data_IF_178775608582
#
_entry.id   IF_178775608582
#
_cell.length_a   1.000
_cell.length_b   1.000
_cell.length_c   1.000
_cell.angle_alpha   90.00
_cell.angle_beta   90.00
_cell.angle_gamma   90.00
#
_symmetry.space_group_name_H-M   'P 1'
#
loop_
_entity.id
_entity.type
_entity.pdbx_description
1 polymer ?
#
# COMPACT_ATOMS: atom_id res chain seq x y z
N UNK A 1 -1.82 5.47 1.55
CA UNK A 1 -0.77 4.54 1.26
C UNK A 1 0.26 5.00 0.24
N UNK A 2 1.07 4.32 -0.25
CA UNK A 2 1.95 4.42 -1.32
C UNK A 2 2.55 3.49 -1.82
N UNK A 3 2.75 2.14 -2.49
CA UNK A 3 3.45 1.08 -2.95
C UNK A 3 4.41 1.89 -4.48
N UNK A 4 5.54 2.20 -3.79
CA UNK A 4 6.68 2.69 -4.91
C UNK A 4 7.16 1.91 -5.84
N UNK A 5 7.07 2.34 -7.33
CA UNK A 5 7.94 0.90 -8.24
C UNK A 5 9.64 1.99 -8.27
N UNK A 6 9.43 3.23 -7.66
CA UNK A 6 11.35 3.45 -7.64
C UNK A 6 11.53 4.39 -7.19
N UNK A 7 13.05 4.60 -6.36
CA UNK A 7 13.40 5.52 -5.74
C UNK A 7 12.85 6.94 -5.37
N UNK A 8 11.75 7.29 -6.80
CA UNK A 8 11.42 9.08 -6.46
C UNK A 8 9.95 8.11 -6.42
N UNK A 9 9.02 9.00 -5.47
CA UNK A 9 7.48 8.32 -5.47
C UNK A 9 6.65 9.45 -6.00
N UNK A 10 5.88 9.22 -6.88
CA UNK A 10 4.93 9.92 -7.36
C UNK A 10 3.28 9.08 -7.86
N UNK A 11 2.66 10.05 -8.46
CA UNK A 11 1.19 9.18 -8.79
C UNK A 11 1.22 8.41 -10.03
N UNK A 12 2.41 8.38 -10.53
CA UNK A 12 3.02 7.97 -11.96
C UNK A 12 3.54 6.38 -11.87
N UNK A 13 4.21 6.57 -10.75
CA UNK A 13 5.01 5.21 -9.97
C UNK A 13 4.30 4.82 -9.06
N UNK A 14 3.03 5.30 -8.64
CA UNK A 14 2.84 4.39 -6.76
C UNK A 14 1.85 3.89 -7.28
N UNK A 15 1.24 2.51 -6.08
CA UNK A 15 -0.14 2.47 -6.60
C UNK A 15 -0.63 3.02 -4.68
N UNK A 16 -1.78 3.76 -4.97
CA UNK A 16 -2.60 4.37 -3.36
C UNK A 16 -3.88 3.64 -2.88
N UNK A 17 -3.41 2.93 -2.04
CA UNK A 17 -4.76 2.79 -0.78
C UNK A 17 -5.12 3.48 0.22
N UNK A 18 -6.10 3.78 0.10
CA UNK A 18 -6.98 4.41 0.85
C UNK A 18 -7.94 3.61 2.33
N UNK A 19 -7.81 4.12 3.28
CA UNK A 19 -8.86 3.36 4.49
C UNK A 19 -9.72 4.72 4.68
N UNK A 20 -10.85 3.91 4.89
CA UNK A 20 -11.85 5.10 5.13
C UNK A 20 -11.90 5.26 7.08
N UNK A 21 -11.90 6.57 7.16
CA UNK A 21 -11.30 7.11 8.66
C UNK A 21 -10.64 8.29 8.99
N UNK A 22 -10.85 8.65 10.05
CA UNK A 22 -9.30 9.73 10.64
C UNK A 22 -8.68 9.04 11.47
N UNK A 23 -7.94 8.90 11.74
CA UNK A 23 -7.00 8.08 12.62
C UNK A 23 -6.24 8.90 12.78
N UNK A 24 -6.04 10.22 12.94
CA UNK A 24 -5.54 11.06 13.52
C UNK A 24 -5.53 11.43 14.97
N UNK A 25 -5.61 11.17 15.80
CA UNK A 25 -5.41 11.29 17.25
C UNK A 25 -4.62 12.31 17.91
N UNK A 26 -3.35 12.93 17.17
CA UNK A 26 -2.95 14.47 17.77
C UNK A 26 -3.66 15.21 17.98
N UNK A 27 -4.03 15.87 19.15
CA UNK A 27 -4.34 17.25 19.42
C UNK A 27 -3.97 18.62 18.92
N UNK A 28 -2.90 18.33 18.26
CA UNK A 28 -2.18 19.46 17.76
C UNK A 28 -2.52 19.34 16.02
N UNK A 29 -2.67 18.65 15.63
CA UNK A 29 -3.62 18.57 14.33
C UNK A 29 -4.94 18.97 14.00
N UNK A 30 -5.14 19.81 13.26
CA UNK A 30 -6.09 20.33 13.04
C UNK A 30 -7.16 19.49 12.67
N UNK A 31 -8.53 19.23 12.97
CA UNK A 31 -9.08 18.44 12.78
C UNK A 31 -9.26 16.75 13.01
N UNK A 32 -8.33 16.69 14.05
CA UNK A 32 -8.06 15.43 14.55
C UNK A 32 -9.25 14.76 15.30
N UNK A 33 -8.98 13.31 15.27
CA UNK A 33 -10.40 12.55 15.95
C UNK A 33 -9.95 12.15 17.29
N UNK A 34 -9.06 12.68 18.36
CA UNK A 34 -8.97 12.38 19.71
C UNK A 34 -9.96 12.34 20.57
N UNK A 35 -10.99 13.27 20.21
CA UNK A 35 -12.61 12.35 20.82
C UNK A 35 -13.26 11.76 19.97
N UNK A 36 -13.02 10.85 19.36
CA UNK A 36 -13.68 9.94 18.73
C UNK A 36 -14.92 11.11 17.71
N UNK A 37 -14.51 12.09 17.36
CA UNK A 37 -16.11 13.18 16.34
C UNK A 37 -16.47 12.32 15.11
N UNK A 38 -15.04 11.68 14.62
CA UNK A 38 -15.22 11.25 13.29
C UNK A 38 -15.13 9.75 13.00
N UNK A 39 -15.70 9.40 14.49
CA UNK A 39 -15.89 7.85 14.41
C UNK A 39 -14.56 7.14 15.17
N UNK A 40 -14.92 5.63 14.78
CA UNK A 40 -13.68 4.92 14.92
C UNK A 40 -12.18 5.44 14.57
N UNK A 41 -11.47 5.59 16.12
CA UNK A 41 -9.93 6.49 15.71
C UNK A 41 -8.45 5.22 14.91
N UNK A 42 -9.22 4.04 14.60
CA UNK A 42 -8.30 2.98 14.40
C UNK A 42 -8.98 2.29 13.26
N UNK A 43 -8.83 1.96 11.80
CA UNK A 43 -9.12 1.04 10.80
C UNK A 43 -9.50 -0.35 11.57
N UNK A 44 -11.03 -0.84 11.14
CA UNK A 44 -11.47 -2.32 10.98
C UNK A 44 -10.36 -3.09 11.13
N UNK A 45 -10.20 -4.27 11.70
CA UNK A 45 -9.72 -5.63 11.14
C UNK A 45 -9.93 -5.81 9.95
N UNK A 46 -11.02 -6.28 9.60
CA UNK A 46 -11.12 -5.95 7.88
C UNK A 46 -10.92 -5.11 6.97
N UNK A 47 -10.71 -3.87 7.38
CA UNK A 47 -9.50 -3.42 6.27
C UNK A 47 -8.39 -3.39 6.38
N UNK A 48 -7.71 -3.70 7.60
CA UNK A 48 -6.56 -4.53 7.87
C UNK A 48 -5.81 -5.39 6.97
N UNK A 49 -6.89 -6.48 7.07
CA UNK A 49 -6.61 -7.89 6.50
C UNK A 49 -6.99 -7.08 5.07
N UNK A 50 -7.81 -6.73 4.54
CA UNK A 50 -7.95 -6.56 3.11
C UNK A 50 -6.83 -6.08 2.24
N UNK A 51 -6.55 -5.45 2.92
CA UNK A 51 -5.17 -4.47 2.97
C UNK A 51 -4.33 -5.07 2.31
N UNK A 52 -4.02 -5.64 3.18
CA UNK A 52 -2.47 -6.95 3.53
C UNK A 52 -2.69 -8.09 2.48
N UNK A 53 -3.66 -8.33 2.01
CA UNK A 53 -4.26 -9.39 0.88
C UNK A 53 -3.93 -8.37 -0.50
N UNK A 54 -4.37 -6.94 -0.51
CA UNK A 54 -4.38 -6.17 -1.69
C UNK A 54 -2.57 -5.87 -1.86
N UNK A 55 -2.42 -5.42 -0.76
CA UNK A 55 -0.90 -4.60 -0.82
C UNK A 55 -0.05 -6.31 -1.16
N UNK A 56 0.25 -7.45 -0.48
CA UNK A 56 1.14 -8.85 -1.13
C UNK A 56 0.75 -8.80 -2.36
N UNK A 57 -0.94 -8.61 -2.99
CA UNK A 57 -0.97 -9.47 -4.47
C UNK A 57 -0.19 -8.03 -5.73
N UNK A 58 -0.39 -7.21 -5.14
CA UNK A 58 0.00 -5.75 -5.74
C UNK A 58 1.83 -6.17 -5.84
N UNK A 59 2.13 -6.28 -4.43
CA UNK A 59 3.67 -6.70 -4.71
C UNK A 59 4.45 -7.63 -5.45
N UNK A 60 3.25 -8.86 -5.26
CA UNK A 60 3.78 -9.81 -6.34
C UNK A 60 3.80 -9.45 -7.65
N UNK A 61 2.53 -9.07 -8.08
CA UNK A 61 2.60 -8.68 -9.51
C UNK A 61 3.36 -7.80 -9.94
N UNK A 62 3.59 -7.01 -9.00
CA UNK A 62 4.70 -5.61 -9.72
C UNK A 62 6.04 -5.70 -9.07
N UNK A 63 6.70 -6.62 -8.38
CA UNK A 63 7.71 -7.09 -8.17
C UNK A 63 8.05 -5.90 -7.16
N UNK A 64 7.04 -5.58 -6.26
CA UNK A 64 7.56 -4.54 -5.42
C UNK A 64 8.44 -4.62 -3.96
N UNK A 65 9.49 -4.64 -4.07
CA UNK A 65 9.97 -4.79 -2.37
C UNK A 65 8.71 -4.32 -1.40
N UNK A 66 9.53 -4.95 -0.09
CA UNK A 66 8.55 -4.72 1.35
C UNK A 66 9.14 -3.25 2.07
N UNK A 67 10.03 -2.90 1.42
CA UNK A 67 10.94 -1.77 1.64
C UNK A 67 9.90 -0.38 1.09
N UNK A 68 9.50 -0.84 0.22
CA UNK A 68 8.85 -0.04 -0.67
C UNK A 68 7.42 0.20 -0.43
N UNK A 69 6.77 -0.24 0.72
CA UNK A 69 5.36 0.10 1.62
C UNK A 69 5.54 0.88 2.45
N UNK A 70 4.94 2.23 1.86
CA UNK A 70 5.50 3.50 2.75
C UNK A 70 4.28 4.04 3.11
N UNK A 71 3.89 5.00 4.21
CA UNK A 71 3.13 5.70 4.79
C UNK A 71 2.64 7.05 3.61
N UNK A 72 1.98 7.48 3.58
CA UNK A 72 1.62 9.32 2.34
C UNK A 72 2.68 10.20 3.32
N UNK A 73 2.63 10.22 4.20
CA UNK A 73 3.36 11.42 5.06
C UNK A 73 4.79 10.69 4.46
N UNK A 74 5.21 9.76 4.53
CA UNK A 74 6.77 9.87 4.06
C UNK A 74 7.11 9.90 2.49
N UNK A 75 5.88 10.26 1.87
CA UNK A 75 6.40 10.34 0.32
C UNK A 75 6.81 11.55 0.39
N UNK A 76 6.31 12.46 1.08
CA UNK A 76 6.45 14.52 0.37
C UNK A 76 6.39 14.39 2.19
N UNK A 77 7.85 14.74 3.18
CA UNK A 77 7.87 15.38 4.32
C UNK A 77 7.43 16.25 4.62
N UNK A 78 5.88 16.32 5.92
CA UNK A 78 5.48 17.72 5.98
C UNK A 78 4.23 17.68 5.28
N UNK A 79 4.16 17.10 4.15
CA UNK A 79 2.77 17.43 2.96
C UNK A 79 1.47 16.80 3.41
N UNK A 80 1.33 16.21 3.80
CA UNK A 80 -0.19 15.41 4.55
C UNK A 80 0.07 14.62 6.23
N UNK A 81 -1.05 14.55 6.34
CA UNK A 81 -0.62 13.30 8.10
C UNK A 81 -1.16 12.21 7.60
N UNK A 82 -1.66 11.82 6.66
CA UNK A 82 -2.29 10.36 6.30
C UNK A 82 -1.18 9.21 6.31
N UNK A 83 -1.18 8.31 6.79
CA UNK A 83 -2.52 7.81 7.57
C UNK A 83 -3.36 8.13 9.00
N UNK A 84 -2.47 9.07 9.25
CA UNK A 84 -2.73 9.65 11.02
C UNK A 84 -1.92 8.76 11.89
N UNK A 85 -1.39 9.29 13.10
CA UNK A 85 -0.78 8.64 13.86
C UNK A 85 -1.22 7.87 14.96
N UNK A 86 -2.67 7.62 14.92
CA UNK A 86 -2.95 6.40 15.25
C UNK A 86 -3.14 5.11 14.54
N UNK A 87 -2.68 5.23 13.23
CA UNK A 87 -2.97 4.21 12.30
C UNK A 87 -1.44 3.15 12.78
N UNK A 88 -1.97 1.59 12.79
CA UNK A 88 -1.65 0.79 13.05
C UNK A 88 -0.54 0.42 11.90
N UNK A 89 0.23 1.11 11.40
CA UNK A 89 1.34 0.37 10.33
C UNK A 89 2.22 -0.84 10.69
N UNK A 90 2.40 -0.90 11.67
CA UNK A 90 3.35 -2.44 12.12
C UNK A 90 2.70 -3.69 11.75
N UNK A 91 1.29 -3.20 12.48
CA UNK A 91 0.37 -4.03 12.28
C UNK A 91 -0.12 -4.60 10.65
N UNK A 92 -0.12 -3.35 9.59
CA UNK A 92 -0.69 -3.64 8.57
C UNK A 92 1.10 -4.32 7.72
N UNK A 93 2.06 -3.92 7.86
CA UNK A 93 2.99 -4.74 7.53
C UNK A 93 3.36 -6.16 8.27
N UNK A 94 2.67 -6.44 8.94
CA UNK A 94 3.13 -7.61 9.31
C UNK A 94 1.51 -8.87 8.70
N UNK A 95 0.68 -8.40 8.75
CA UNK A 95 -0.33 -8.75 7.68
C UNK A 95 0.04 -9.20 6.25
N UNK A 96 1.30 -8.39 5.64
CA UNK A 96 1.03 -8.10 3.88
C UNK A 96 2.72 -9.19 3.90
N UNK A 97 3.21 -9.67 5.02
CA UNK A 97 4.32 -10.28 5.32
C UNK A 97 3.85 -11.89 5.38
N UNK A 98 2.80 -11.70 6.16
CA UNK A 98 1.94 -13.45 6.17
C UNK A 98 1.23 -13.73 4.91
N UNK A 99 0.68 -12.54 4.23
CA UNK A 99 -0.45 -12.76 3.01
C UNK A 99 0.63 -13.15 1.77
N UNK A 100 2.13 -12.37 2.02
CA UNK A 100 2.89 -13.04 0.81
C UNK A 100 3.89 -14.29 0.53
N UNK A 101 3.86 -14.36 2.33
CA UNK A 101 4.15 -16.17 2.35
C UNK A 101 2.97 -16.77 2.16
N UNK A 102 1.59 -16.61 2.13
CA UNK A 102 0.30 -17.76 1.68
C UNK A 102 0.92 -18.07 0.26
N UNK A 103 0.63 -16.81 -0.31
CA UNK A 103 0.66 -16.73 -2.09
C UNK A 103 1.95 -17.31 -2.35
N UNK A 104 2.90 -17.77 -1.74
CA UNK A 104 4.33 -18.00 -2.15
C UNK A 104 4.37 -19.27 -2.17
N UNK A 105 3.47 -20.19 -1.52
CA UNK A 105 3.40 -21.75 -0.74
C UNK A 105 2.29 -21.99 -1.95
N UNK A 106 1.36 -21.33 -2.02
CA UNK A 106 -0.24 -21.07 -3.24
C UNK A 106 0.27 -22.15 -3.98
N UNK A 107 -0.38 -23.07 -4.48
CA UNK A 107 0.06 -23.90 -6.08
C UNK A 107 -0.92 -23.22 -7.20
N UNK A 108 0.73 -23.22 -8.48
CA UNK A 108 0.06 -22.44 -9.53
C UNK A 108 0.43 -20.89 -9.21
N UNK A 109 0.54 -20.31 -8.22
CA UNK A 109 0.42 -18.72 -7.68
C UNK A 109 1.52 -17.80 -8.43
N UNK A 110 2.67 -18.44 -8.60
CA UNK A 110 4.10 -18.07 -9.74
C UNK A 110 3.84 -18.70 -11.10
N UNK A 111 2.78 -18.73 -11.62
CA UNK A 111 2.38 -19.13 -12.96
C UNK A 111 1.17 -17.99 -13.12
N UNK A 112 0.06 -18.45 -12.61
CA UNK A 112 -0.81 -16.98 -12.43
C UNK A 112 -0.33 -15.48 -12.41
N UNK A 113 1.28 -15.49 -11.74
CA UNK A 113 1.00 -14.26 -11.59
C UNK A 113 1.93 -13.85 -13.11
N UNK A 114 2.78 -14.87 -13.73
CA UNK A 114 3.70 -14.73 -14.91
C UNK A 114 2.25 -14.36 -16.47
N UNK A 115 0.83 -15.28 -16.66
CA UNK A 115 0.24 -15.34 -17.00
C UNK A 115 -0.63 -14.24 -16.96
N UNK A 116 -1.13 -13.53 -15.72
CA UNK A 116 -1.32 -12.36 -15.69
C UNK A 116 -0.89 -10.78 -15.86
N UNK A 117 0.78 -10.97 -15.83
CA UNK A 117 1.27 -9.92 -16.24
C UNK A 117 1.56 -9.66 -17.99
N UNK A 118 1.14 -10.71 -18.65
CA UNK A 118 0.76 -10.89 -20.24
C UNK A 118 -0.03 -9.95 -20.36
N UNK A 119 -1.51 -10.36 -19.62
CA UNK A 119 -2.57 -9.13 -20.18
C UNK A 119 -2.76 -7.68 -20.08
N UNK A 120 -3.10 -7.44 -21.51
CA UNK A 120 -2.44 -5.82 -22.17
C UNK A 120 -3.20 -5.05 -21.15
N UNK A 121 -3.69 -5.09 -20.25
CA UNK A 121 -4.06 -4.01 -19.46
C UNK A 121 -3.21 -3.86 -17.62
N UNK A 122 -2.54 -4.99 -17.37
CA UNK A 122 -1.96 -5.24 -16.45
C UNK A 122 -0.30 -4.47 -16.60
N UNK A 123 -0.21 -4.57 -17.60
CA UNK A 123 1.49 -3.65 -17.64
C UNK A 123 1.62 -3.57 -19.22
N UNK A 124 1.60 -2.28 -19.33
CA UNK A 124 2.05 -1.36 -20.54
C UNK A 124 3.39 -2.20 -20.85
N UNK A 125 4.29 -3.04 -21.68
CA UNK A 125 5.28 -3.29 -22.32
C UNK A 125 5.98 -1.82 -22.89
N UNK A 126 7.20 -1.48 -21.90
CA UNK A 126 7.71 -0.39 -22.34
C UNK A 126 8.89 -0.59 -23.42
N UNK A 127 7.94 -0.72 -24.60
CA UNK A 127 9.11 -0.98 -25.97
C UNK A 127 10.38 -0.66 -26.13
N UNK A 128 11.54 -0.76 -25.87
CA UNK A 128 12.84 -0.53 -25.80
C UNK A 128 12.92 -0.28 -26.89
N UNK A 129 12.47 1.33 -26.91
CA UNK A 129 13.11 2.19 -27.82
C UNK A 129 13.11 3.74 -27.05
N UNK A 130 13.72 3.99 -26.08
CA UNK A 130 13.58 5.49 -25.74
C UNK A 130 15.19 5.63 -24.74
N UNK A 131 16.46 5.08 -25.34
CA UNK A 131 17.58 4.83 -24.90
C UNK A 131 18.43 5.22 -26.27
N UNK A 132 18.00 6.41 -26.64
CA UNK A 132 19.18 6.67 -27.60
C UNK A 132 19.18 8.68 -27.16
#
# INVERSE_FOLDING_TARGET
YHIKRSNKISNGNSLGICFVGNFSTDPETPENNSTGKFGPDTPSEAQIINAAKMIALWSKIYRIPEKNIVRHRDVKKGHTDCPGNNFPFDKLLTGVKKEISILENMPRFTAFVEEFREKDYVMIPVSGEEAA
#
